data_IF_295843096407
#
_entry.id   IF_295843096407
#
_cell.length_a   1.000
_cell.length_b   1.000
_cell.length_c   1.000
_cell.angle_alpha   90.00
_cell.angle_beta   90.00
_cell.angle_gamma   90.00
#
_symmetry.space_group_name_H-M   'P 1'
#
loop_
_entity.id
_entity.type
_entity.pdbx_description
1 polymer ?
#
# COMPACT_ATOMS: atom_id res chain seq x y z
N UNK A 1 -8.90 -13.80 3.02
CA UNK A 1 -8.93 -12.65 2.34
C UNK A 1 -8.25 -11.50 3.72
N UNK A 2 -6.82 -11.37 4.07
CA UNK A 2 -6.78 -11.06 5.19
C UNK A 2 -7.06 -9.77 4.69
N UNK A 3 -7.40 -8.91 5.62
CA UNK A 3 -7.74 -7.11 5.69
C UNK A 3 -7.17 -6.83 6.73
N UNK A 4 -5.98 -5.65 5.53
CA UNK A 4 -4.77 -5.20 6.81
C UNK A 4 -6.09 -4.23 7.31
N UNK A 5 -5.89 -3.27 8.48
CA UNK A 5 -6.31 -2.33 9.00
C UNK A 5 -5.20 -1.36 9.01
N UNK A 6 -5.88 0.00 8.33
CA UNK A 6 -5.19 1.26 7.77
C UNK A 6 -6.18 2.35 8.39
N UNK A 7 -5.12 3.34 8.70
CA UNK A 7 -5.89 4.58 8.99
C UNK A 7 -6.29 5.37 7.00
N UNK A 8 -7.27 5.90 7.09
CA UNK A 8 -8.11 6.19 5.66
C UNK A 8 -7.88 7.71 5.40
N UNK A 9 -7.53 8.62 6.62
CA UNK A 9 -7.15 10.04 6.13
C UNK A 9 -5.48 9.68 6.02
N UNK A 10 -4.58 9.14 6.60
CA UNK A 10 -3.20 8.67 6.04
C UNK A 10 -3.15 8.13 4.77
N UNK A 11 -4.36 7.15 4.31
CA UNK A 11 -3.88 7.07 3.28
C UNK A 11 -4.14 8.17 2.02
N UNK A 12 -5.19 8.75 2.27
CA UNK A 12 -5.68 9.72 1.17
C UNK A 12 -4.77 10.86 1.58
N UNK A 13 -3.62 11.34 2.61
CA UNK A 13 -2.93 12.15 2.63
C UNK A 13 -1.63 11.80 1.98
N UNK A 14 -0.93 10.49 1.59
CA UNK A 14 -0.30 9.72 1.35
C UNK A 14 -0.61 10.09 -0.59
N UNK A 15 -1.48 9.73 -0.89
CA UNK A 15 -2.20 10.05 -2.38
C UNK A 15 -1.69 11.20 -3.16
N UNK A 16 -2.17 12.13 -2.07
CA UNK A 16 -1.86 13.76 -2.24
C UNK A 16 -0.63 14.12 -2.05
N UNK A 17 0.61 13.58 -1.63
CA UNK A 17 2.06 13.80 -1.19
C UNK A 17 2.79 13.23 -2.33
N UNK A 18 2.67 11.78 -2.53
CA UNK A 18 3.22 11.05 -2.76
C UNK A 18 2.42 9.78 -4.23
N UNK A 19 0.99 10.61 -4.71
CA UNK A 19 0.58 10.14 -6.05
C UNK A 19 0.15 8.63 -5.73
N UNK A 20 0.00 7.92 -4.60
CA UNK A 20 -0.51 6.69 -4.28
C UNK A 20 -1.06 6.47 -2.71
N UNK A 21 -2.43 5.67 -2.67
CA UNK A 21 -2.94 5.19 -1.63
C UNK A 21 -2.51 3.95 -1.04
N UNK A 22 -3.02 3.74 0.02
CA UNK A 22 -2.79 2.20 0.66
C UNK A 22 -3.33 1.59 0.35
N UNK A 23 -4.73 1.27 -0.80
CA UNK A 23 -5.72 0.36 -1.48
C UNK A 23 -4.76 0.30 -3.28
N UNK A 24 -4.40 1.10 -3.40
CA UNK A 24 -3.74 1.43 -4.87
C UNK A 24 -2.19 0.20 -4.48
N UNK A 25 -1.01 0.52 -3.22
CA UNK A 25 -0.25 0.35 -3.32
C UNK A 25 -0.57 -1.48 -2.53
N UNK A 26 -1.62 -2.09 -2.23
CA UNK A 26 -1.75 -3.22 -2.05
C UNK A 26 -1.58 -3.97 -3.21
N UNK A 27 -2.01 -3.92 -4.61
CA UNK A 27 -1.97 -4.61 -5.78
C UNK A 27 0.05 -5.13 -6.13
N UNK A 28 1.14 -4.30 -5.72
CA UNK A 28 2.25 -4.45 -5.81
C UNK A 28 2.26 -5.89 -4.86
N UNK A 29 1.71 -6.50 -4.02
CA UNK A 29 2.02 -7.33 -3.64
C UNK A 29 1.55 -8.80 -4.33
N UNK A 30 1.27 -8.56 -5.27
CA UNK A 30 0.83 -9.32 -6.35
C UNK A 30 1.77 -9.36 -7.60
N UNK A 31 2.30 -8.06 -7.76
CA UNK A 31 3.82 -7.98 -8.50
C UNK A 31 4.62 -9.10 -8.73
N UNK A 32 4.69 -9.38 -9.99
CA UNK A 32 5.59 -10.46 -10.32
C UNK A 32 7.54 -10.59 -10.10
N UNK A 33 7.46 -9.30 -9.38
CA UNK A 33 8.90 -8.71 -9.18
C UNK A 33 8.74 -8.20 -8.01
N UNK A 34 8.07 -8.31 -7.03
CA UNK A 34 7.88 -8.04 -5.93
C UNK A 34 9.44 -8.37 -4.94
N UNK A 35 9.96 -8.04 -4.48
CA UNK A 35 10.97 -7.74 -3.51
C UNK A 35 10.75 -7.85 -2.20
N UNK A 36 10.63 -8.72 -1.04
CA UNK A 36 10.78 -8.84 0.35
C UNK A 36 12.27 -8.58 1.05
N UNK A 37 12.54 -7.76 1.82
CA UNK A 37 13.66 -7.63 2.61
C UNK A 37 13.54 -8.13 4.09
N UNK A 38 13.07 -9.40 4.49
CA UNK A 38 13.14 -9.47 6.29
C UNK A 38 13.71 -9.00 6.83
N UNK A 39 13.14 -8.56 8.16
CA UNK A 39 13.36 -7.63 9.27
C UNK A 39 14.82 -8.39 10.00
#
# INVERSE_FOLDING_TARGET
>A
MRTFEFDERKSSSNRRKHGIDFVEAQALWSDPYLIEIPA
#
